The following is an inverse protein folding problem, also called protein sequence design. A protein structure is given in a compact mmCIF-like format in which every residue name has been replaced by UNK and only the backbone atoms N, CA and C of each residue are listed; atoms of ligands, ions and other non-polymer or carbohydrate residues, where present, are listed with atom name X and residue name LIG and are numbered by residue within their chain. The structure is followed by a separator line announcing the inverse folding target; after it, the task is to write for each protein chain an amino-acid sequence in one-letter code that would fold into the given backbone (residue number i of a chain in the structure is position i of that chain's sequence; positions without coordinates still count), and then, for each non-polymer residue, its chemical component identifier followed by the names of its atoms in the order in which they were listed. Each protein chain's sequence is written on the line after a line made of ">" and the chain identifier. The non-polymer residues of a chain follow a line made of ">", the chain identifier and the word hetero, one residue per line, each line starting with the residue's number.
data_IF_689850718903
#
_entry.id   IF_689850718903
#
_cell.length_a   1.000
_cell.length_b   1.000
_cell.length_c   1.000
_cell.angle_alpha   90.00
_cell.angle_beta   90.00
_cell.angle_gamma   90.00
#
_symmetry.space_group_name_H-M   'P 1'
#
loop_
_entity.id
_entity.type
_entity.pdbx_description
1 polymer ?
#
# COMPACT_ATOMS: atom_id res chain seq x y z
N UNK A 1 47.26 -11.14 1.24
CA UNK A 1 45.77 -11.46 1.43
C UNK A 1 45.17 -10.24 2.32
N UNK A 2 44.24 -10.08 1.25
CA UNK A 2 43.58 -8.68 1.19
C UNK A 2 41.67 -9.26 1.81
N UNK A 3 41.37 -8.72 2.76
CA UNK A 3 40.06 -9.25 3.16
C UNK A 3 39.25 -8.72 2.31
N UNK A 4 38.87 -9.98 1.30
CA UNK A 4 37.27 -9.53 0.74
C UNK A 4 36.37 -9.75 1.73
N UNK A 5 36.20 -8.43 2.46
CA UNK A 5 34.95 -8.79 2.70
C UNK A 5 33.42 -8.63 1.70
N UNK A 6 32.70 -9.40 1.43
CA UNK A 6 32.01 -9.86 0.80
C UNK A 6 31.16 -8.83 1.65
N UNK A 7 31.20 -7.91 0.15
CA UNK A 7 30.24 -6.80 0.37
C UNK A 7 28.83 -7.33 0.51
N UNK A 8 27.63 -8.09 1.01
CA UNK A 8 26.71 -9.18 1.08
C UNK A 8 25.46 -7.99 0.40
N UNK A 9 25.24 -7.76 -1.09
CA UNK A 9 24.61 -7.30 -1.33
C UNK A 9 23.49 -6.89 -0.87
N UNK A 10 22.99 -8.20 0.23
CA UNK A 10 22.24 -8.25 0.54
C UNK A 10 21.20 -6.89 2.12
N UNK A 11 22.87 -6.35 2.25
CA UNK A 11 22.81 -5.40 2.96
C UNK A 11 21.98 -3.96 2.63
N UNK A 12 21.55 -4.16 1.61
CA UNK A 12 21.28 -2.70 1.15
C UNK A 12 19.84 -2.80 0.75
N UNK A 13 19.26 -4.24 0.99
CA UNK A 13 17.62 -4.27 0.84
C UNK A 13 16.65 -4.06 2.05
N UNK A 14 16.13 -2.77 1.61
CA UNK A 14 15.32 -2.32 2.33
C UNK A 14 13.90 -2.73 2.46
N UNK A 15 13.43 -3.41 3.29
CA UNK A 15 12.03 -4.25 3.57
C UNK A 15 10.58 -3.76 3.95
N UNK A 16 9.73 -3.59 3.90
CA UNK A 16 8.83 -3.21 4.29
C UNK A 16 8.17 -3.85 5.92
N UNK A 17 8.78 -2.70 6.82
CA UNK A 17 8.74 -3.61 7.81
C UNK A 17 7.81 -2.32 9.31
N UNK A 18 6.79 -1.51 8.62
CA UNK A 18 6.16 -0.63 8.81
C UNK A 18 4.84 -0.08 8.31
N UNK A 19 3.85 0.23 8.61
CA UNK A 19 2.96 1.19 8.07
C UNK A 19 3.57 2.47 7.89
N UNK A 20 3.45 3.06 6.48
CA UNK A 20 3.89 4.46 5.98
C UNK A 20 2.50 5.02 6.53
N UNK A 21 3.45 6.41 7.34
CA UNK A 21 2.42 7.47 8.56
C UNK A 21 2.31 8.44 7.34
N UNK A 22 3.17 8.71 6.56
CA UNK A 22 2.43 9.84 5.45
C UNK A 22 1.59 9.31 4.39
N UNK A 23 1.80 8.56 3.83
CA UNK A 23 1.17 7.79 2.94
C UNK A 23 -0.28 6.70 3.51
N UNK A 24 -0.96 7.46 3.79
CA UNK A 24 -2.21 6.85 4.61
C UNK A 24 -3.38 7.58 4.16
N UNK A 25 -4.66 6.96 4.16
CA UNK A 25 -6.18 8.12 4.66
C UNK A 25 -5.71 9.03 5.73
N UNK A 26 -6.86 9.97 5.53
CA UNK A 26 -6.81 10.84 6.72
C UNK A 26 -7.51 9.96 7.93
N UNK A 27 -8.40 8.97 8.08
CA UNK A 27 -9.04 8.00 8.68
C UNK A 27 -8.43 6.90 9.36
N UNK A 28 -7.01 7.00 9.21
CA UNK A 28 -6.13 5.84 9.59
C UNK A 28 -5.46 6.09 10.83
N UNK A 29 -5.56 5.86 11.85
CA UNK A 29 -4.55 6.05 12.88
C UNK A 29 -3.75 4.81 12.84
N UNK A 30 -2.28 4.73 13.17
CA UNK A 30 -1.32 4.14 13.23
C UNK A 30 -0.45 3.96 14.86
N UNK A 31 -0.44 3.30 14.90
CA UNK A 31 -0.08 2.29 16.63
C UNK A 31 1.15 1.57 16.82
N UNK A 32 2.40 1.71 16.33
CA UNK A 32 2.91 0.97 15.69
C UNK A 32 2.65 -0.25 14.28
N UNK A 33 2.77 -1.59 14.54
CA UNK A 33 1.85 -2.16 13.55
C UNK A 33 0.09 -2.18 13.75
N UNK A 34 -0.44 -1.38 14.43
CA UNK A 34 -1.84 -1.49 14.40
C UNK A 34 -2.27 0.02 13.97
N UNK A 35 -3.61 -0.56 12.83
CA UNK A 35 -4.27 0.38 12.52
C UNK A 35 -5.58 0.61 13.11
N UNK A 36 -5.91 1.44 13.08
CA UNK A 36 -7.64 1.66 13.53
C UNK A 36 -8.15 2.51 12.42
N UNK A 37 -9.20 1.92 12.19
CA UNK A 37 -10.12 3.22 11.24
C UNK A 37 -10.80 3.83 12.18
N UNK A 38 -11.18 4.69 11.91
CA UNK A 38 -11.99 6.38 12.86
C UNK A 38 -12.77 7.18 11.80
N UNK A 39 -13.42 6.69 10.74
CA UNK A 39 -14.22 7.74 9.80
C UNK A 39 -15.38 7.18 10.48
N UNK A 40 -16.40 7.61 10.94
CA UNK A 40 -17.65 7.80 11.41
C UNK A 40 -18.82 6.84 10.50
N UNK A 41 -18.38 7.63 9.25
CA UNK A 41 -19.12 6.64 7.82
C UNK A 41 -18.39 5.54 7.70
N UNK A 42 -19.18 4.42 7.64
CA UNK A 42 -18.59 3.03 7.19
C UNK A 42 -18.39 2.69 6.08
N UNK A 43 -19.36 3.26 5.35
CA UNK A 43 -19.47 3.10 3.88
C UNK A 43 -17.94 3.57 2.69
N UNK A 44 -17.65 4.36 3.21
CA UNK A 44 -16.26 4.49 2.93
C UNK A 44 -15.01 3.93 3.36
N UNK A 45 -14.44 4.20 2.09
CA UNK A 45 -12.97 3.14 2.27
C UNK A 45 -11.74 3.78 2.58
N UNK A 46 -11.17 3.14 3.51
CA UNK A 46 -9.46 3.85 3.60
C UNK A 46 -8.23 3.12 3.35
N UNK A 47 -6.96 3.47 3.35
CA UNK A 47 -6.35 2.87 3.05
C UNK A 47 -4.77 3.55 2.96
N UNK A 48 -4.29 2.28 3.95
CA UNK A 48 -2.51 2.68 4.05
C UNK A 48 -1.33 1.41 3.34
N UNK A 49 -0.06 2.04 2.67
CA UNK A 49 0.20 1.10 2.42
C UNK A 49 1.66 0.78 3.39
N UNK A 50 2.78 0.00 3.17
CA UNK A 50 3.72 -0.05 3.78
C UNK A 50 4.82 0.99 3.58
N UNK A 51 5.66 0.97 4.46
CA UNK A 51 7.11 2.47 4.58
C UNK A 51 7.85 1.82 3.13
N UNK A 52 7.76 0.97 2.47
CA UNK A 52 8.52 0.31 1.74
C UNK A 52 8.41 -0.41 0.91
N UNK A 53 8.43 -0.57 -0.50
CA UNK A 53 7.71 -1.74 -1.37
C UNK A 53 8.70 -2.72 -0.74
N UNK A 54 7.66 -4.04 -1.40
CA UNK A 54 8.55 -5.49 -1.99
C UNK A 54 9.38 -5.67 -2.76
N UNK A 55 10.75 -5.88 -1.84
CA UNK A 55 12.06 -5.65 -3.22
C UNK A 55 12.48 -7.13 -3.98
N UNK A 56 12.46 -7.31 -5.32
CA UNK A 56 12.36 -7.87 -6.22
C UNK A 56 13.68 -8.98 -5.77
N UNK A 57 14.42 -8.76 -4.66
CA UNK A 57 15.30 -9.76 -4.63
C UNK A 57 15.30 -10.18 -3.25
N UNK A 58 13.75 -10.43 -2.94
CA UNK A 58 13.28 -11.09 -1.72
C UNK A 58 13.28 -12.22 -1.92
N UNK A 59 13.14 -12.24 -3.85
CA UNK A 59 12.37 -14.15 -4.38
C UNK A 59 10.78 -14.40 -3.77
N UNK A 60 11.13 -14.70 -2.07
CA UNK A 60 9.72 -14.80 -1.95
C UNK A 60 9.59 -13.96 -0.81
N UNK A 61 8.48 -13.18 -0.53
CA UNK A 61 7.69 -12.34 0.94
C UNK A 61 6.43 -13.48 1.55
N UNK A 62 6.68 -12.85 2.45
CA UNK A 62 5.35 -13.57 3.32
C UNK A 62 5.00 -12.11 4.37
N UNK A 63 4.19 -12.11 4.82
CA UNK A 63 3.14 -11.38 5.67
C UNK A 63 1.98 -11.67 6.39
N UNK A 64 1.57 -11.17 7.65
CA UNK A 64 0.05 -11.95 8.14
C UNK A 64 -0.36 -10.15 8.46
N UNK A 65 -1.78 -10.09 8.67
CA UNK A 65 -2.50 -9.52 8.98
C UNK A 65 -3.78 -10.23 9.59
N UNK A 66 -3.54 -9.96 11.59
CA UNK A 66 -4.81 -9.89 12.18
C UNK A 66 -6.33 -9.12 12.58
N UNK A 67 -6.81 -9.50 12.10
CA UNK A 67 -8.13 -8.55 12.08
C UNK A 67 -8.28 -9.08 13.43
N UNK A 68 -8.67 -8.15 15.07
CA UNK A 68 -8.78 -7.41 15.93
C UNK A 68 -9.88 -7.00 15.95
N UNK A 69 -10.61 -6.25 15.24
CA UNK A 69 -12.05 -6.31 15.16
C UNK A 69 -12.58 -5.55 13.42
N UNK A 70 -13.73 -6.23 13.34
CA UNK A 70 -14.25 -6.44 12.03
C UNK A 70 -15.28 -5.09 11.51
N UNK A 71 -15.49 -4.07 12.44
CA UNK A 71 -16.31 -2.91 12.46
C UNK A 71 -17.63 -3.54 11.95
N UNK A 72 -18.83 -2.35 11.71
CA UNK A 72 -20.03 -3.33 11.67
C UNK A 72 -20.71 -3.90 10.30
N UNK A 73 -19.35 -3.69 8.87
CA UNK A 73 -19.78 -4.18 8.34
C UNK A 73 -18.61 -5.56 7.52
N UNK A 74 -17.54 -5.37 8.53
CA UNK A 74 -16.09 -6.50 8.35
C UNK A 74 -15.93 -6.34 7.08
N UNK A 75 -15.71 -5.12 6.21
CA UNK A 75 -15.07 -4.46 4.86
C UNK A 75 -13.90 -4.29 5.20
N UNK A 76 -13.03 -5.79 5.07
CA UNK A 76 -11.41 -5.65 5.52
C UNK A 76 -11.10 -6.03 3.85
N UNK A 77 -10.06 -5.17 3.16
CA UNK A 77 -9.28 -5.85 2.19
C UNK A 77 -7.63 -6.05 2.01
N UNK A 78 -7.08 -6.78 2.17
CA UNK A 78 -5.86 -7.13 2.73
C UNK A 78 -5.11 -7.66 0.98
N UNK A 79 -3.46 -7.22 0.72
CA UNK A 79 -3.27 -7.28 -0.40
C UNK A 79 -2.27 -6.47 -0.88
N UNK A 80 -1.70 -6.06 -2.25
CA UNK A 80 -1.08 -5.14 -2.85
C UNK A 80 -1.34 -4.08 -3.54
N UNK A 81 -0.61 -3.27 -3.80
CA UNK A 81 -0.75 -1.63 -4.25
C UNK A 81 0.24 -1.06 -5.12
N UNK A 82 -0.05 -0.52 -6.18
CA UNK A 82 1.28 -0.14 -6.97
C UNK A 82 1.41 1.43 -6.18
N UNK A 83 2.40 1.82 -6.13
CA UNK A 83 2.65 3.07 -5.94
C UNK A 83 2.20 4.25 -6.81
N UNK A 84 1.01 4.64 -6.47
CA UNK A 84 0.49 5.53 -7.65
C UNK A 84 1.28 7.47 -7.63
N UNK A 85 1.69 8.01 -8.64
CA UNK A 85 1.71 9.24 -8.48
C UNK A 85 0.98 10.23 -7.97
N UNK A 86 1.50 11.42 -7.45
CA UNK A 86 0.59 11.97 -6.76
C UNK A 86 -0.24 13.39 -7.81
N UNK A 87 -1.46 12.58 -8.19
CA UNK A 87 -2.21 13.14 -8.73
C UNK A 87 -3.68 13.84 -7.20
N UNK A 88 -3.39 14.86 -6.34
CA UNK A 88 -4.16 15.16 -5.68
C UNK A 88 -5.30 15.83 -6.31
N UNK A 89 -6.25 14.69 -6.97
CA UNK A 89 -7.39 15.24 -6.99
C UNK A 89 -8.43 15.15 -5.92
N UNK A 90 -9.71 16.06 -5.68
CA UNK A 90 -10.19 16.20 -4.56
C UNK A 90 -10.00 15.33 -3.48
N UNK A 91 -10.18 15.08 -1.95
CA UNK A 91 -10.45 14.88 -0.86
C UNK A 91 -11.99 13.11 -1.42
N UNK A 92 -12.57 13.45 -2.16
CA UNK A 92 -13.33 11.81 -2.67
C UNK A 92 -12.67 10.93 -3.23
N UNK A 93 -11.61 11.32 -4.33
CA UNK A 93 -10.81 10.60 -5.20
C UNK A 93 -9.71 9.76 -5.01
N UNK A 94 -9.65 9.80 -3.59
CA UNK A 94 -8.19 9.00 -3.50
C UNK A 94 -8.49 7.74 -2.98
N UNK A 95 -9.81 6.99 -2.91
CA UNK A 95 -10.30 5.50 -2.95
C UNK A 95 -10.92 5.27 -4.15
N UNK A 96 -11.04 5.94 -5.31
CA UNK A 96 -11.48 6.11 -6.62
C UNK A 96 -10.06 5.27 -7.44
N UNK A 97 -9.15 5.97 -7.17
CA UNK A 97 -7.55 5.72 -7.63
C UNK A 97 -6.88 4.77 -7.15
N UNK A 98 -6.77 4.80 -5.91
CA UNK A 98 -6.36 3.76 -5.35
C UNK A 98 -6.70 2.30 -5.56
N UNK A 99 -6.12 1.60 -6.39
CA UNK A 99 -6.62 0.08 -7.23
C UNK A 99 -6.56 -0.49 -6.39
N UNK A 100 -7.65 -1.21 -5.45
CA UNK A 100 -7.83 -2.43 -4.88
C UNK A 100 -7.03 -3.31 -5.32
N UNK A 101 -6.16 -4.19 -4.14
CA UNK A 101 -5.81 -5.83 -4.75
C UNK A 101 -6.80 -6.34 -5.63
N UNK A 102 -6.17 -6.41 -7.01
CA UNK A 102 -6.29 -7.42 -8.12
C UNK A 102 -7.53 -6.36 -9.02
N UNK A 103 -7.52 -5.10 -8.81
CA UNK A 103 -7.99 -4.54 -9.98
C UNK A 103 -6.55 -3.89 -11.07
N UNK A 104 -6.86 -4.00 -12.51
CA UNK A 104 -5.53 -3.57 -13.01
C UNK A 104 -6.07 -1.86 -13.31
N UNK A 105 -4.35 -1.36 -13.02
CA UNK A 105 -4.53 0.43 -13.77
C UNK A 105 -4.50 -0.36 -15.09
N UNK A 106 -5.75 0.77 -15.69
CA UNK A 106 -6.00 1.15 -16.56
C UNK A 106 -4.63 2.23 -17.30
N UNK A 107 -4.11 1.48 -17.81
CA UNK A 107 -3.19 2.03 -18.59
C UNK A 107 -4.08 3.42 -19.25
N UNK A 108 -3.50 4.74 -20.02
CA UNK A 108 -4.00 5.30 -20.60
C UNK A 108 -4.81 4.46 -22.49
N UNK A 109 -6.02 4.50 -22.14
CA UNK A 109 -6.30 3.63 -23.74
C UNK A 109 -6.03 5.20 -24.50
N UNK A 110 -5.38 5.49 -25.29
CA UNK A 110 -5.49 6.58 -26.26
C UNK A 110 -6.69 6.37 -27.25
N UNK A 111 -7.32 7.49 -27.08
CA UNK A 111 -8.54 7.28 -27.94
C UNK A 111 -7.57 7.69 -29.46
N UNK A 112 -7.66 6.62 -30.34
CA UNK A 112 -7.33 6.64 -31.35
C UNK A 112 -8.90 6.78 -31.96
N UNK A 113 -9.63 8.42 -32.16
CA UNK A 113 -10.70 8.80 -32.94
C UNK A 113 -10.24 8.10 -34.37
N UNK A 114 -10.74 7.36 -34.80
CA UNK A 114 -10.87 6.79 -36.26
C UNK A 114 -12.09 8.22 -36.78
N UNK A 115 -11.85 9.03 -37.81
CA UNK A 115 -12.58 9.76 -38.58
C UNK A 115 -13.85 8.72 -38.92
#
# INVERSE_FOLDING_TARGET
>A
MGDLELINSYNDIVLPTAWDIEDKSPFIEINGLKLNYTDPDDHKAAIVRANHPISSQCGIFYFEVKIINGGENGMIGVGYCAKQSDKKIDDSAYVNNMLMPGQKCKENEEHESWG
#
